data_IF_910877681102
#
_entry.id   IF_910877681102
#
_cell.length_a   1.000
_cell.length_b   1.000
_cell.length_c   1.000
_cell.angle_alpha   90.00
_cell.angle_beta   90.00
_cell.angle_gamma   90.00
#
_symmetry.space_group_name_H-M   'P 1'
#
loop_
_entity.id
_entity.type
_entity.pdbx_description
1 polymer ?
#
# COMPACT_ATOMS: atom_id res chain seq x y z
N UNK A 1 52.78 -26.54 34.45
CA UNK A 1 51.95 -25.42 34.41
C UNK A 1 51.39 -24.92 33.31
N UNK A 2 51.73 -25.68 31.93
CA UNK A 2 51.12 -24.93 30.52
C UNK A 2 49.81 -25.16 30.34
N UNK A 3 49.16 -26.91 30.67
CA UNK A 3 48.39 -27.39 29.80
C UNK A 3 46.76 -27.15 30.90
N UNK A 4 46.62 -26.42 31.92
CA UNK A 4 45.36 -26.00 32.44
C UNK A 4 45.18 -24.67 31.92
N UNK A 5 46.08 -23.80 31.59
CA UNK A 5 45.27 -22.41 30.98
C UNK A 5 44.62 -22.32 29.62
N UNK A 6 44.58 -23.44 28.77
CA UNK A 6 43.84 -23.56 27.61
C UNK A 6 42.69 -24.02 27.31
N UNK A 7 42.26 -24.70 28.22
CA UNK A 7 40.75 -25.09 28.33
C UNK A 7 40.09 -24.39 28.92
N UNK A 8 40.52 -23.61 29.80
CA UNK A 8 39.53 -22.49 30.38
C UNK A 8 39.27 -20.93 29.82
N UNK A 9 40.50 -20.77 28.93
CA UNK A 9 39.86 -19.69 27.53
C UNK A 9 38.87 -20.71 26.45
N UNK A 10 39.12 -21.90 26.28
CA UNK A 10 38.21 -22.14 25.03
C UNK A 10 36.60 -22.09 25.92
N UNK A 11 36.74 -22.66 27.31
CA UNK A 11 35.28 -22.08 27.93
C UNK A 11 34.11 -21.17 28.16
N UNK A 12 35.39 -20.04 28.55
CA UNK A 12 34.79 -18.38 28.34
C UNK A 12 34.50 -18.08 27.18
N UNK A 13 35.58 -18.74 26.07
CA UNK A 13 35.02 -18.06 24.35
C UNK A 13 33.87 -18.60 24.40
N UNK A 14 33.24 -19.84 24.98
CA UNK A 14 32.26 -20.51 24.09
C UNK A 14 31.34 -20.16 25.18
N UNK A 15 31.17 -19.86 26.32
CA UNK A 15 30.22 -19.16 27.00
C UNK A 15 29.94 -17.77 26.88
N UNK A 16 31.09 -16.81 26.11
CA UNK A 16 30.67 -15.22 25.62
C UNK A 16 30.01 -15.98 24.63
N UNK A 17 29.85 -17.02 23.93
CA UNK A 17 29.39 -16.73 22.10
C UNK A 17 27.90 -16.84 23.05
N UNK A 18 27.18 -18.16 23.87
CA UNK A 18 26.15 -18.62 24.25
C UNK A 18 25.57 -17.54 24.37
N UNK A 19 26.33 -16.74 25.68
CA UNK A 19 25.51 -15.34 26.12
C UNK A 19 25.01 -14.65 25.83
N UNK A 20 26.06 -13.87 24.13
CA UNK A 20 25.45 -13.19 22.97
C UNK A 20 24.87 -13.97 22.08
N UNK A 21 24.90 -15.09 22.03
CA UNK A 21 23.09 -15.89 21.38
C UNK A 21 22.17 -15.57 22.26
N UNK A 22 22.23 -15.62 23.17
CA UNK A 22 20.78 -15.34 24.17
C UNK A 22 20.77 -13.80 24.58
N UNK A 23 21.62 -12.72 23.97
CA UNK A 23 21.22 -10.94 24.14
C UNK A 23 20.96 -10.99 22.64
N UNK A 24 20.61 -11.77 21.87
CA UNK A 24 19.72 -11.32 20.67
C UNK A 24 18.46 -11.34 21.73
N UNK A 25 17.71 -10.54 22.75
CA UNK A 25 16.84 -10.14 22.62
C UNK A 25 15.82 -10.08 21.59
N UNK A 26 15.10 -10.76 21.46
CA UNK A 26 14.07 -10.88 20.54
C UNK A 26 13.56 -9.58 21.01
N UNK A 27 13.36 -8.19 21.11
CA UNK A 27 12.50 -7.29 20.65
C UNK A 27 11.20 -8.07 20.68
N UNK A 28 10.58 -7.40 22.59
CA UNK A 28 9.28 -8.06 22.31
C UNK A 28 8.28 -8.06 21.60
N UNK A 29 7.94 -8.06 20.81
CA UNK A 29 7.46 -8.58 19.64
C UNK A 29 6.04 -7.52 20.58
N UNK A 30 6.05 -6.06 20.36
CA UNK A 30 4.72 -5.28 21.22
C UNK A 30 3.70 -5.70 21.09
N UNK A 31 2.49 -5.89 21.66
CA UNK A 31 1.75 -6.48 21.62
C UNK A 31 0.63 -6.27 20.02
N UNK A 32 0.15 -6.41 19.38
CA UNK A 32 0.05 -6.91 17.80
C UNK A 32 -0.47 -5.49 17.36
N UNK A 33 -0.37 -4.74 17.47
CA UNK A 33 -0.96 -3.96 16.26
C UNK A 33 -0.81 -3.94 15.06
N UNK A 34 -1.06 -5.35 14.67
CA UNK A 34 -1.28 -5.81 13.14
C UNK A 34 -2.69 -5.71 12.85
N UNK A 35 -2.67 -5.23 11.76
CA UNK A 35 -3.90 -5.16 10.82
C UNK A 35 -5.20 -6.89 10.93
N UNK A 36 -5.93 -6.56 11.47
CA UNK A 36 -6.98 -8.15 11.59
C UNK A 36 -7.33 -8.57 10.36
N UNK A 37 -8.02 -9.66 10.60
CA UNK A 37 -8.51 -10.10 9.25
C UNK A 37 -9.74 -9.67 9.08
N UNK A 38 -10.10 -9.03 7.30
CA UNK A 38 -11.01 -8.57 7.25
C UNK A 38 -11.29 -7.25 7.77
N UNK A 39 -10.31 -6.33 8.50
CA UNK A 39 -10.47 -5.14 9.07
C UNK A 39 -10.66 -3.65 8.09
N UNK A 40 -12.01 -3.43 8.17
CA UNK A 40 -12.05 -2.08 7.35
C UNK A 40 -10.89 -1.12 7.35
N UNK A 41 -10.42 -0.57 6.53
CA UNK A 41 -9.43 0.05 6.37
C UNK A 41 -9.91 1.69 5.87
N UNK A 42 -8.76 2.87 6.34
CA UNK A 42 -9.49 4.02 6.05
C UNK A 42 -8.08 4.41 4.93
N UNK A 43 -8.13 4.61 4.22
CA UNK A 43 -6.94 4.92 3.31
C UNK A 43 -6.74 6.19 3.15
N UNK A 44 -5.82 6.66 3.26
CA UNK A 44 -5.00 8.20 2.59
C UNK A 44 -3.74 7.33 1.77
N UNK A 45 -3.52 8.36 1.04
CA UNK A 45 -2.18 8.58 0.23
C UNK A 45 -1.04 9.44 0.85
N UNK A 46 0.02 9.55 0.53
CA UNK A 46 1.58 10.13 1.14
C UNK A 46 2.20 9.65 0.13
N UNK A 47 2.31 10.51 -1.24
CA UNK A 47 3.36 10.80 -2.16
C UNK A 47 4.25 11.34 -2.36
N UNK A 48 5.28 11.77 -3.24
CA UNK A 48 6.42 12.91 -2.95
C UNK A 48 6.19 14.06 -3.73
N UNK A 49 4.84 14.64 -3.91
CA UNK A 49 4.90 15.80 -4.53
C UNK A 49 4.33 17.22 -3.51
N UNK A 50 4.60 16.35 -2.26
CA UNK A 50 4.17 17.34 -0.80
C UNK A 50 5.78 18.04 -0.31
N UNK A 51 6.88 17.19 -0.82
CA UNK A 51 8.39 17.27 -0.46
C UNK A 51 8.78 19.12 -0.69
N UNK A 52 9.18 19.17 0.37
CA UNK A 52 9.37 20.62 0.14
C UNK A 52 8.38 22.20 0.68
N UNK A 53 7.40 21.36 0.29
CA UNK A 53 5.54 22.17 0.65
C UNK A 53 5.14 22.27 2.00
N UNK A 54 5.05 21.19 2.65
CA UNK A 54 4.46 20.58 3.91
C UNK A 54 5.53 19.59 4.56
N UNK A 55 5.59 20.11 5.66
CA UNK A 55 5.98 19.62 6.96
C UNK A 55 5.57 18.27 7.42
N UNK A 56 6.49 17.00 7.66
CA UNK A 56 6.13 15.60 8.04
C UNK A 56 5.50 15.95 9.31
N UNK A 57 5.74 16.35 10.43
CA UNK A 57 5.02 16.77 11.27
C UNK A 57 3.53 17.35 11.13
N UNK A 58 3.06 18.26 10.16
CA UNK A 58 1.98 18.51 9.72
C UNK A 58 0.87 17.47 9.47
N UNK A 59 1.63 16.32 8.64
CA UNK A 59 1.04 15.24 7.60
C UNK A 59 1.15 14.34 8.82
N UNK A 60 1.83 14.11 10.03
CA UNK A 60 1.69 13.06 11.49
C UNK A 60 0.35 13.59 12.54
N UNK A 61 0.29 14.98 12.37
CA UNK A 61 -0.78 15.58 12.98
C UNK A 61 -1.87 15.70 12.47
N UNK A 62 -1.89 15.95 11.43
CA UNK A 62 -3.41 15.52 10.87
C UNK A 62 -3.85 13.81 10.58
N UNK A 63 -3.07 12.90 10.57
CA UNK A 63 -2.98 11.54 10.78
C UNK A 63 -3.24 11.08 12.30
N UNK A 64 -2.66 12.00 12.92
CA UNK A 64 -3.12 11.32 14.46
C UNK A 64 -4.59 11.87 15.15
N UNK A 65 -4.95 12.90 14.52
CA UNK A 65 -6.26 13.34 14.47
C UNK A 65 -7.47 12.89 13.89
N UNK A 66 -7.03 11.62 13.71
CA UNK A 66 -8.35 10.87 12.57
C UNK A 66 -8.95 10.51 13.85
N UNK A 67 -10.51 9.96 13.63
CA UNK A 67 -10.88 8.75 15.17
C UNK A 67 -10.81 7.67 14.80
N UNK A 68 -10.10 7.23 13.80
CA UNK A 68 -9.73 5.90 13.74
C UNK A 68 -8.26 5.71 12.89
N UNK A 69 -7.43 4.72 13.36
CA UNK A 69 -6.08 4.69 13.14
C UNK A 69 -5.82 4.13 11.65
N UNK A 70 -5.83 4.85 10.81
CA UNK A 70 -5.92 5.23 9.46
C UNK A 70 -4.99 3.90 8.72
N UNK A 71 -5.04 3.83 7.62
CA UNK A 71 -3.87 3.72 6.46
C UNK A 71 -3.04 4.18 5.72
N UNK A 72 -1.83 4.61 5.78
CA UNK A 72 -1.45 5.40 5.07
C UNK A 72 -0.80 4.41 3.65
N UNK A 73 -1.56 5.03 2.41
CA UNK A 73 -0.38 4.42 1.74
C UNK A 73 0.75 5.32 0.81
N UNK A 74 2.02 4.94 1.03
CA UNK A 74 2.92 5.37 0.86
C UNK A 74 3.73 5.70 -0.15
N UNK A 75 3.62 6.16 -1.90
CA UNK A 75 3.51 6.00 -3.22
C UNK A 75 5.64 6.80 -2.88
N UNK A 76 6.58 5.42 -3.27
CA UNK A 76 7.55 6.06 -3.59
C UNK A 76 7.96 6.30 -4.78
N UNK A 77 8.90 7.39 -5.13
CA UNK A 77 9.64 7.37 -6.37
C UNK A 77 10.69 6.67 -6.95
N UNK A 78 10.53 6.39 -7.95
CA UNK A 78 11.53 5.75 -8.54
C UNK A 78 13.36 6.57 -8.46
N UNK A 79 13.13 7.75 -8.22
CA UNK A 79 14.82 8.63 -7.97
C UNK A 79 14.45 8.62 -6.80
N UNK A 80 14.29 8.19 -5.98
CA UNK A 80 14.66 8.01 -3.98
C UNK A 80 14.59 6.68 -3.58
N UNK A 81 16.08 6.83 -3.16
CA UNK A 81 15.88 5.30 -2.33
C UNK A 81 15.43 5.06 -1.74
N UNK A 82 15.28 3.53 -1.16
CA UNK A 82 14.29 2.74 0.34
C UNK A 82 14.36 3.62 1.51
N UNK A 83 15.93 3.43 1.70
CA UNK A 83 16.31 4.19 2.92
C UNK A 83 16.44 5.68 2.67
N UNK A 84 16.02 6.35 2.09
CA UNK A 84 15.46 8.06 2.44
C UNK A 84 14.26 7.90 3.18
N UNK A 85 13.15 6.71 2.66
CA UNK A 85 11.81 6.95 2.99
C UNK A 85 11.76 6.50 4.82
N UNK A 86 13.13 6.00 5.25
CA UNK A 86 13.06 5.38 6.62
C UNK A 86 12.06 6.52 7.56
N UNK A 87 12.54 7.38 7.62
CA UNK A 87 12.18 9.03 8.55
C UNK A 87 10.96 8.71 8.51
N UNK A 88 10.55 8.85 7.35
CA UNK A 88 8.63 9.08 7.25
C UNK A 88 7.93 7.82 7.20
N UNK A 89 8.56 6.45 7.35
CA UNK A 89 7.65 5.40 7.93
C UNK A 89 7.72 5.47 9.31
N UNK A 90 9.41 6.03 9.79
CA UNK A 90 8.90 5.67 11.14
C UNK A 90 8.24 6.56 12.17
N UNK A 91 8.08 7.64 11.21
CA UNK A 91 6.81 8.73 11.59
C UNK A 91 5.68 8.45 12.06
N UNK A 92 5.10 7.93 10.28
CA UNK A 92 3.52 7.42 10.18
C UNK A 92 3.17 6.34 10.94
N UNK A 93 4.36 5.54 11.02
CA UNK A 93 4.05 4.13 11.66
C UNK A 93 3.49 4.16 13.48
N UNK A 94 3.74 5.37 13.85
CA UNK A 94 3.42 5.38 15.13
C UNK A 94 1.99 6.15 15.35
N UNK A 95 1.63 6.21 14.19
CA UNK A 95 0.06 7.34 14.24
C UNK A 95 -1.01 5.93 13.42
N UNK A 96 -0.56 5.28 12.13
CA UNK A 96 -1.32 5.02 11.52
C UNK A 96 -0.55 3.88 10.95
N UNK A 97 -1.52 2.37 9.77
CA UNK A 97 -1.07 1.17 9.43
C UNK A 97 -0.32 2.07 7.92
N UNK A 98 0.19 1.25 7.58
CA UNK A 98 1.46 1.66 6.02
C UNK A 98 0.88 0.79 5.50
N UNK A 99 0.82 0.87 4.20
CA UNK A 99 0.38 0.14 2.51
C UNK A 99 2.16 0.73 2.18
N UNK A 100 3.27 0.25 2.12
CA UNK A 100 3.96 0.74 0.84
C UNK A 100 3.59 0.70 -0.72
N UNK A 101 3.89 1.92 -1.46
CA UNK A 101 3.94 1.43 -2.83
C UNK A 101 5.51 1.81 -3.54
N UNK A 102 6.09 0.67 -3.46
CA UNK A 102 7.58 1.19 -3.95
C UNK A 102 7.93 1.26 -5.05
N UNK A 103 6.52 0.94 -6.10
CA UNK A 103 6.48 1.50 -8.06
C UNK A 103 5.01 2.24 -8.35
N UNK A 104 5.43 3.01 -8.36
CA UNK A 104 3.83 3.35 -8.97
C UNK A 104 3.36 3.25 -10.40
N UNK A 105 2.35 3.06 -10.94
CA UNK A 105 2.04 2.97 -12.06
C UNK A 105 2.18 3.31 -13.57
N UNK A 106 2.69 4.72 -13.28
CA UNK A 106 3.46 5.67 -14.26
C UNK A 106 4.71 5.02 -14.34
N UNK A 107 5.14 4.83 -13.40
CA UNK A 107 7.15 4.65 -13.36
C UNK A 107 7.31 3.38 -13.44
N UNK A 108 6.49 1.95 -13.66
CA UNK A 108 6.68 1.08 -13.75
C UNK A 108 7.30 0.48 -15.60
N UNK A 109 7.32 1.36 -16.12
CA UNK A 109 8.08 1.23 -17.27
C UNK A 109 9.41 1.32 -17.36
N UNK A 110 9.71 1.82 -16.26
CA UNK A 110 11.40 2.57 -15.98
C UNK A 110 11.79 1.50 -15.32
N UNK A 111 11.27 0.31 -14.63
CA UNK A 111 11.77 -0.63 -14.64
C UNK A 111 11.95 -2.01 -16.02
N UNK A 112 13.36 -2.09 -16.34
CA UNK A 112 13.10 -2.45 -17.73
C UNK A 112 12.86 -4.11 -18.01
N UNK A 113 13.14 -4.45 -17.03
CA UNK A 113 12.82 -6.20 -16.89
C UNK A 113 12.50 -6.38 -15.69
N UNK A 114 12.06 -7.67 -15.40
CA UNK A 114 11.69 -8.04 -14.07
C UNK A 114 12.68 -8.42 -12.76
N UNK A 115 13.95 -8.38 -13.14
CA UNK A 115 14.94 -8.33 -12.69
C UNK A 115 15.47 -6.85 -11.33
N UNK A 116 14.96 -5.74 -12.33
CA UNK A 116 15.06 -4.15 -11.94
C UNK A 116 13.77 -4.18 -11.17
N UNK A 117 12.52 -4.70 -11.65
CA UNK A 117 11.65 -4.52 -10.93
C UNK A 117 11.74 -5.30 -8.98
N UNK A 118 11.93 -6.21 -9.30
CA UNK A 118 12.26 -7.32 -7.98
C UNK A 118 13.09 -6.49 -7.64
N UNK A 119 14.39 -6.18 -7.55
CA UNK A 119 15.30 -5.23 -6.60
C UNK A 119 14.69 -4.40 -6.14
N UNK A 120 13.92 -3.59 -6.51
CA UNK A 120 13.26 -2.28 -5.87
C UNK A 120 12.01 -2.74 -5.08
N UNK A 121 11.40 -4.24 -4.77
CA UNK A 121 11.08 -4.94 -3.86
C UNK A 121 11.56 -5.55 -2.68
N UNK A 122 13.15 -5.95 -3.35
CA UNK A 122 14.10 -6.57 -1.93
C UNK A 122 14.82 -4.99 -1.58
N UNK A 123 14.98 -4.16 -1.68
CA UNK A 123 15.58 -3.00 -1.52
C UNK A 123 14.86 -2.40 -0.55
N UNK A 124 12.96 -2.40 -0.91
CA UNK A 124 12.18 -1.79 -0.02
C UNK A 124 12.15 -2.58 1.26
N UNK A 125 11.80 -3.59 1.02
CA UNK A 125 11.51 -4.75 2.01
C UNK A 125 12.70 -4.46 2.91
N UNK A 126 14.01 -5.04 3.06
CA UNK A 126 14.87 -4.70 3.60
C UNK A 126 15.39 -3.38 4.46
N UNK A 127 14.80 -2.16 3.71
CA UNK A 127 14.80 -1.06 4.23
C UNK A 127 13.44 -0.38 5.22
N UNK A 128 12.53 -0.96 4.67
CA UNK A 128 11.11 -0.67 5.53
C UNK A 128 10.75 -1.65 5.78
N UNK A 129 10.49 -2.86 6.19
CA UNK A 129 9.57 -3.89 6.78
C UNK A 129 9.13 -3.83 8.15
N UNK A 130 10.14 -2.96 9.10
CA UNK A 130 9.94 -2.98 10.21
C UNK A 130 8.38 -1.99 10.29
N UNK A 131 8.03 -0.93 9.36
CA UNK A 131 7.06 -0.06 9.53
C UNK A 131 5.67 -0.31 8.82
N UNK A 132 6.15 -1.40 7.84
CA UNK A 132 5.17 -1.70 6.56
C UNK A 132 4.24 -2.29 6.90
N UNK A 133 2.86 -2.42 6.87
CA UNK A 133 1.95 -3.44 7.29
C UNK A 133 1.83 -4.32 5.82
N UNK A 134 1.23 -3.61 5.15
CA UNK A 134 0.99 -4.12 3.73
C UNK A 134 2.12 -3.56 2.41
N UNK A 135 2.17 -4.37 1.46
CA UNK A 135 2.97 -3.69 0.25
C UNK A 135 2.24 -4.44 -0.69
N UNK A 136 2.18 -2.86 -1.29
CA UNK A 136 1.58 -2.70 -3.46
C UNK A 136 2.51 -3.13 -4.10
N UNK A 137 2.15 -4.56 -4.54
CA UNK A 137 3.37 -5.25 -5.31
C UNK A 137 2.98 -4.89 -6.94
N UNK A 138 1.90 -4.19 -7.29
CA UNK A 138 1.23 -4.09 -8.31
C UNK A 138 0.43 -2.55 -8.04
N UNK A 139 0.85 -1.14 -9.07
CA UNK A 139 -0.25 -0.52 -9.02
C UNK A 139 -0.88 -0.30 -10.50
N UNK A 140 -2.10 -0.16 -10.60
CA UNK A 140 -2.79 -0.04 -11.88
C UNK A 140 -2.19 -0.98 -12.83
N UNK A 141 -1.87 -2.57 -12.58
CA UNK A 141 -1.54 -2.91 -13.20
C UNK A 141 -1.73 -3.32 -15.25
N UNK A 142 -2.92 -3.29 -15.22
CA UNK A 142 -3.93 -2.83 -16.40
C UNK A 142 -4.14 -1.75 -17.06
N UNK A 143 -2.94 -1.01 -16.17
CA UNK A 143 -2.68 0.27 -17.46
C UNK A 143 -2.18 0.65 -18.45
N UNK A 144 -2.13 -0.18 -19.35
CA UNK A 144 -1.23 -0.76 -20.56
C UNK A 144 -0.74 0.46 -21.29
N UNK A 145 -1.56 1.65 -21.39
CA UNK A 145 -1.41 2.84 -22.40
C UNK A 145 -0.52 4.09 -21.75
N UNK A 146 -0.06 4.03 -20.35
CA UNK A 146 0.81 4.24 -19.65
C UNK A 146 2.01 3.43 -19.60
N UNK A 147 1.97 2.85 -18.70
CA UNK A 147 3.01 1.51 -18.56
C UNK A 147 3.28 1.42 -19.97
N UNK A 148 3.31 0.84 -20.82
CA UNK A 148 3.51 0.94 -21.85
C UNK A 148 4.96 -0.15 -22.25
N UNK A 149 4.26 -1.27 -21.39
CA UNK A 149 5.20 -2.59 -21.70
C UNK A 149 4.10 -3.66 -21.75
N UNK A 150 4.27 -4.74 -22.23
CA UNK A 150 4.14 -6.27 -22.39
C UNK A 150 3.19 -6.53 -21.49
N UNK A 151 1.84 -7.16 -21.55
CA UNK A 151 1.47 -7.69 -20.43
C UNK A 151 1.83 -8.97 -19.87
N UNK A 152 2.72 -9.51 -20.86
CA UNK A 152 3.42 -10.57 -20.40
C UNK A 152 4.29 -10.21 -19.23
N UNK A 153 5.39 -9.06 -19.47
CA UNK A 153 6.22 -8.65 -18.38
C UNK A 153 5.88 -8.13 -17.15
N UNK A 154 4.89 -7.54 -17.21
CA UNK A 154 3.82 -6.84 -16.65
C UNK A 154 4.01 -7.75 -15.36
N UNK A 155 3.10 -9.23 -15.94
CA UNK A 155 2.76 -10.68 -14.93
C UNK A 155 3.80 -10.82 -14.41
N UNK A 156 4.99 -10.81 -15.17
CA UNK A 156 6.36 -11.44 -14.50
C UNK A 156 7.09 -11.11 -13.38
N UNK A 157 6.76 -9.17 -13.50
CA UNK A 157 7.58 -8.53 -12.43
C UNK A 157 6.08 -8.37 -11.22
N UNK A 158 5.17 -8.48 -11.49
CA UNK A 158 4.11 -8.86 -10.21
C UNK A 158 4.39 -10.16 -9.23
N UNK A 159 4.43 -11.29 -10.14
CA UNK A 159 5.15 -12.38 -9.55
C UNK A 159 6.56 -12.57 -8.74
N UNK A 160 7.30 -11.47 -9.14
CA UNK A 160 8.67 -11.65 -8.94
C UNK A 160 8.20 -10.89 -7.61
N UNK A 161 7.55 -9.59 -7.98
CA UNK A 161 7.17 -8.95 -6.40
C UNK A 161 6.75 -9.69 -5.34
N UNK A 162 5.69 -10.39 -6.06
CA UNK A 162 4.76 -11.14 -4.94
C UNK A 162 5.68 -12.55 -4.54
N UNK A 163 6.65 -12.87 -4.95
CA UNK A 163 7.99 -13.95 -4.09
C UNK A 163 8.72 -13.59 -3.14
N UNK A 164 8.81 -12.20 -3.55
CA UNK A 164 10.18 -11.66 -2.48
C UNK A 164 9.50 -11.38 -1.16
N UNK A 165 8.05 -10.99 -1.08
CA UNK A 165 7.74 -9.86 -0.30
C UNK A 165 7.04 -10.99 0.55
N UNK A 166 6.35 -12.23 0.01
CA UNK A 166 5.34 -13.62 0.49
C UNK A 166 6.08 -14.19 0.75
N UNK A 167 7.50 -14.58 0.12
CA UNK A 167 8.25 -15.43 1.00
C UNK A 167 8.85 -14.54 2.54
N UNK A 168 9.18 -13.88 2.53
CA UNK A 168 9.83 -12.75 3.59
C UNK A 168 8.69 -12.59 4.75
N UNK A 169 7.42 -12.87 4.55
CA UNK A 169 5.84 -12.94 5.43
C UNK A 169 5.53 -11.47 5.28
N UNK A 170 5.92 -10.75 4.17
CA UNK A 170 4.58 -9.31 3.95
C UNK A 170 3.62 -9.99 3.33
N UNK A 171 2.31 -8.82 4.24
CA UNK A 171 1.09 -8.77 3.12
C UNK A 171 1.36 -8.37 1.73
N UNK A 172 0.98 -8.69 1.47
CA UNK A 172 0.32 -8.23 -0.33
C UNK A 172 -0.76 -7.39 -1.24
N UNK A 173 -0.52 -6.68 -1.72
CA UNK A 173 -1.53 -5.89 -2.23
C UNK A 173 -1.19 -5.83 -3.77
N UNK A 174 -3.09 -6.12 -4.38
CA UNK A 174 -2.66 -5.53 -6.23
C UNK A 174 -3.74 -4.50 -5.99
N UNK A 175 -3.55 -3.43 -7.17
CA UNK A 175 -4.52 -2.37 -7.27
C UNK A 175 -4.65 -2.36 -8.69
N UNK A 176 -5.73 -2.62 -9.20
CA UNK A 176 -6.35 -2.43 -10.68
C UNK A 176 -7.55 -1.09 -11.24
N UNK A 177 -6.86 -0.61 -12.27
CA UNK A 177 -8.34 0.12 -12.90
C UNK A 177 -8.99 -0.23 -13.22
N UNK A 178 -10.47 0.58 -12.58
CA UNK A 178 -11.69 0.29 -12.80
C UNK A 178 -11.90 1.21 -14.30
N UNK A 179 -12.31 0.98 -15.41
CA UNK A 179 -12.70 2.35 -15.93
C UNK A 179 -14.19 2.20 -16.69
N UNK A 180 -14.57 3.10 -17.34
CA UNK A 180 -15.82 3.53 -18.16
C UNK A 180 -16.53 2.16 -19.06
N UNK A 181 -16.60 1.20 -18.92
CA UNK A 181 -17.12 -0.04 -19.70
C UNK A 181 -16.99 0.53 -21.33
N UNK A 182 -17.77 1.91 -21.32
CA UNK A 182 -17.57 2.24 -22.84
C UNK A 182 -15.94 2.79 -23.74
N UNK A 183 -15.49 2.52 -22.99
CA UNK A 183 -13.32 2.95 -23.24
C UNK A 183 -13.30 1.78 -23.82
N UNK A 184 -14.04 0.48 -23.26
CA UNK A 184 -13.22 -0.93 -23.95
C UNK A 184 -12.49 -1.32 -23.22
N UNK A 185 -11.66 -0.94 -21.87
CA UNK A 185 -10.91 -1.47 -21.14
C UNK A 185 -11.52 -2.09 -20.50
N UNK A 186 -11.41 -3.85 -20.59
CA UNK A 186 -11.99 -4.47 -19.55
C UNK A 186 -11.00 -5.00 -18.62
N UNK A 187 -10.97 -4.14 -17.16
CA UNK A 187 -10.23 -4.85 -16.21
C UNK A 187 -10.44 -6.13 -15.47
N UNK A 188 -11.45 -6.81 -15.84
CA UNK A 188 -11.82 -8.40 -15.69
C UNK A 188 -11.19 -9.16 -16.64
N UNK A 189 -11.47 -8.88 -17.79
CA UNK A 189 -11.09 -9.65 -18.92
C UNK A 189 -9.46 -9.21 -18.97
N UNK A 190 -8.91 -8.49 -18.51
CA UNK A 190 -7.47 -8.55 -18.48
C UNK A 190 -7.09 -9.12 -16.90
N UNK A 191 -7.54 -8.88 -16.11
CA UNK A 191 -7.00 -10.10 -14.69
C UNK A 191 -7.00 -11.39 -15.32
N UNK A 192 -8.01 -11.73 -15.68
CA UNK A 192 -8.10 -13.25 -16.24
C UNK A 192 -7.19 -13.85 -16.94
N UNK A 193 -6.70 -13.02 -18.30
CA UNK A 193 -5.81 -13.33 -18.83
C UNK A 193 -4.96 -13.43 -19.00
N UNK A 194 -4.14 -12.37 -17.55
CA UNK A 194 -2.44 -11.79 -17.44
C UNK A 194 -2.16 -12.30 -16.06
N UNK A 195 -3.25 -12.37 -14.88
CA UNK A 195 -2.91 -12.60 -13.30
C UNK A 195 -3.30 -14.16 -13.49
N UNK A 196 -2.11 -15.20 -13.15
CA UNK A 196 -2.12 -16.07 -12.08
C UNK A 196 -3.31 -16.59 -11.51
N UNK A 197 -3.31 -17.87 -12.12
CA UNK A 197 -4.34 -18.46 -10.68
C UNK A 197 -3.75 -18.24 -9.67
N UNK A 198 -2.67 -18.82 -9.30
CA UNK A 198 -1.92 -18.65 -7.82
C UNK A 198 -1.58 -17.26 -7.61
N UNK A 199 -1.43 -16.42 -8.39
CA UNK A 199 -1.56 -14.39 -7.43
C UNK A 199 -3.06 -14.67 -6.85
N UNK A 200 -3.96 -14.54 -7.93
CA UNK A 200 -5.39 -14.80 -7.59
C UNK A 200 -5.72 -15.81 -6.09
N UNK A 201 -5.20 -16.79 -5.96
CA UNK A 201 -5.20 -17.37 -5.18
C UNK A 201 -4.63 -16.89 -3.27
N UNK A 202 -3.98 -15.87 -3.19
CA UNK A 202 -2.69 -15.69 -2.64
C UNK A 202 -2.51 -14.66 -2.12
N UNK A 203 -2.29 -13.57 -3.05
CA UNK A 203 -2.64 -12.44 -2.94
C UNK A 203 -3.60 -11.77 -1.57
N UNK A 204 -3.06 -11.08 -0.72
CA UNK A 204 -3.80 -10.63 0.79
C UNK A 204 -5.34 -9.69 0.13
N UNK A 205 -4.91 -8.79 -0.91
CA UNK A 205 -5.78 -7.78 -0.89
C UNK A 205 -5.50 -7.38 -2.42
N UNK A 206 -6.75 -7.34 -2.74
CA UNK A 206 -7.22 -6.73 -4.42
C UNK A 206 -7.76 -5.94 -4.32
N UNK A 207 -7.40 -4.32 -4.97
CA UNK A 207 -7.93 -3.09 -4.92
C UNK A 207 -8.70 -2.40 -6.25
N UNK A 208 -9.43 -1.96 -6.00
CA UNK A 208 -9.98 -0.78 -7.68
C UNK A 208 -9.25 0.27 -6.92
N UNK A 209 -8.66 1.04 -8.13
CA UNK A 209 -8.33 2.65 -8.32
C UNK A 209 -9.21 2.87 -9.17
N UNK A 210 -9.95 3.80 -8.81
CA UNK A 210 -11.41 4.59 -9.63
C UNK A 210 -11.07 6.63 -9.61
N UNK A 211 -11.34 6.82 -10.25
CA UNK A 211 -11.61 8.59 -10.57
C UNK A 211 -12.71 9.15 -11.51
N UNK A 212 -13.82 9.32 -10.99
CA UNK A 212 -14.72 9.77 -11.60
C UNK A 212 -14.52 10.81 -12.72
N UNK A 213 -13.81 11.74 -12.32
CA UNK A 213 -13.39 13.12 -13.47
C UNK A 213 -13.06 12.50 -14.84
N UNK A 214 -11.59 10.83 -14.60
CA UNK A 214 -10.76 9.98 -15.75
C UNK A 214 -12.31 9.44 -16.26
N UNK A 215 -13.21 9.44 -16.21
CA UNK A 215 -14.71 8.27 -16.34
C UNK A 215 -16.00 8.94 -16.51
N UNK A 216 -15.77 10.35 -17.09
CA UNK A 216 -16.81 11.09 -17.51
C UNK A 216 -17.95 10.97 -16.26
N UNK A 217 -17.44 10.73 -15.03
CA UNK A 217 -18.38 11.22 -13.86
C UNK A 217 -19.26 9.63 -13.88
N UNK A 218 -18.97 8.38 -14.71
CA UNK A 218 -19.55 7.36 -14.64
C UNK A 218 -19.41 6.50 -12.94
N UNK A 219 -20.54 6.08 -12.63
CA UNK A 219 -21.01 5.61 -11.27
C UNK A 219 -20.79 4.12 -11.52
N UNK A 220 -19.75 3.35 -11.25
CA UNK A 220 -20.15 1.84 -11.50
C UNK A 220 -21.00 0.85 -10.03
N UNK A 221 -21.75 0.13 -10.83
CA UNK A 221 -22.18 -0.82 -9.64
C UNK A 221 -21.71 -1.10 -8.99
N UNK A 222 -21.05 -0.88 -7.71
CA UNK A 222 -19.89 -1.17 -6.75
C UNK A 222 -20.51 -2.58 -6.35
N UNK A 223 -21.46 -2.83 -6.20
CA UNK A 223 -21.77 -4.19 -5.54
C UNK A 223 -21.65 -5.54 -6.45
N UNK A 224 -21.93 -5.17 -7.63
CA UNK A 224 -21.32 -6.37 -9.06
C UNK A 224 -20.23 -5.93 -9.37
N UNK A 225 -19.55 -5.02 -9.37
CA UNK A 225 -18.31 -4.81 -9.52
C UNK A 225 -17.17 -5.60 -8.96
N UNK A 226 -17.58 -5.73 -7.04
CA UNK A 226 -16.69 -5.77 -5.96
C UNK A 226 -16.72 -7.65 -5.86
N UNK A 227 -18.50 -8.27 -6.03
CA UNK A 227 -18.51 -9.33 -6.62
C UNK A 227 -17.63 -10.14 -7.75
N UNK A 228 -18.36 -9.38 -8.57
CA UNK A 228 -16.88 -10.29 -9.65
C UNK A 228 -15.23 -10.06 -9.77
N UNK A 229 -15.17 -9.38 -8.62
CA UNK A 229 -13.17 -8.74 -8.08
C UNK A 229 -13.36 -9.83 -6.77
N UNK A 230 -14.55 -10.14 -6.15
CA UNK A 230 -13.90 -11.06 -4.97
C UNK A 230 -14.13 -12.71 -5.49
N UNK A 231 -14.82 -12.86 -6.56
CA UNK A 231 -15.11 -14.13 -7.58
C UNK A 231 -13.74 -14.71 -8.67
N UNK A 232 -12.66 -13.74 -8.50
CA UNK A 232 -11.70 -13.41 -9.04
C UNK A 232 -10.67 -13.88 -8.05
N UNK A 233 -10.35 -13.03 -6.85
CA UNK A 233 -10.05 -12.81 -5.78
C UNK A 233 -10.56 -13.35 -4.29
N UNK A 234 -10.72 -15.22 -4.32
CA UNK A 234 -11.58 -15.84 -3.12
C UNK A 234 -10.75 -15.30 -1.81
N UNK A 235 -9.65 -15.23 -1.85
CA UNK A 235 -8.85 -15.42 -0.47
C UNK A 235 -8.79 -13.88 -0.22
N UNK A 236 -8.25 -12.88 -0.96
CA UNK A 236 -8.28 -11.58 -0.62
C UNK A 236 -9.30 -10.72 -0.14
N UNK A 237 -9.15 -9.34 0.38
CA UNK A 237 -9.64 -8.29 1.08
C UNK A 237 -9.90 -7.77 -0.15
N UNK A 238 -10.97 -7.47 0.04
CA UNK A 238 -11.31 -6.61 -1.71
C UNK A 238 -11.63 -4.85 -1.34
N UNK A 239 -11.29 -3.84 -2.24
CA UNK A 239 -11.73 -2.52 -1.59
C UNK A 239 -11.02 -1.45 -2.82
N UNK A 240 -11.47 -0.29 -2.38
CA UNK A 240 -10.33 1.06 -3.44
C UNK A 240 -9.46 1.38 -3.10
N UNK A 241 -8.46 0.90 -3.90
CA UNK A 241 -7.29 1.00 -4.17
C UNK A 241 -6.71 2.70 -3.70
N UNK A 242 -7.46 3.49 -5.23
CA UNK A 242 -7.64 4.90 -4.50
C UNK A 242 -9.19 5.29 -5.14
N UNK A 243 -8.91 6.67 -4.72
CA UNK A 243 -9.71 7.22 -5.12
C UNK A 243 -9.72 8.85 -5.06
N UNK A 244 -10.71 9.56 -5.64
CA UNK A 244 -10.09 11.25 -5.45
C UNK A 244 -10.50 11.97 -6.39
N UNK A 245 -9.91 13.59 -6.91
CA UNK A 245 -9.99 14.18 -8.03
C UNK A 245 -8.95 14.13 -8.49
N UNK A 246 -8.69 13.82 -9.91
CA UNK A 246 -7.31 13.49 -10.91
C UNK A 246 -7.77 15.88 -11.51
N UNK A 247 -8.36 15.73 -11.91
CA UNK A 247 -8.85 17.07 -12.87
C UNK A 247 -8.26 18.38 -11.27
N UNK A 248 -7.30 18.94 -12.17
CA UNK A 248 -6.51 19.74 -11.85
C UNK A 248 -6.94 21.12 -11.04
N UNK A 249 -8.16 21.56 -11.35
CA UNK A 249 -9.06 22.36 -10.80
C UNK A 249 -10.53 21.80 -9.95
N UNK A 250 -10.23 20.90 -9.41
CA UNK A 250 -10.92 20.41 -8.73
C UNK A 250 -11.57 21.15 -7.50
N UNK A 251 -12.70 21.29 -7.12
CA UNK A 251 -13.48 22.58 -6.31
C UNK A 251 -13.12 21.62 -5.05
N UNK A 252 -13.50 22.27 -3.53
CA UNK A 252 -13.83 22.07 -2.56
C UNK A 252 -15.28 21.14 -2.35
N UNK A 253 -15.82 21.39 -2.92
CA UNK A 253 -17.61 21.05 -3.42
C UNK A 253 -17.18 19.99 -3.89
N UNK A 254 -16.83 19.70 -4.92
CA UNK A 254 -15.98 18.34 -5.26
C UNK A 254 -15.51 17.30 -4.84
N UNK A 255 -14.69 17.87 -4.50
CA UNK A 255 -13.67 17.08 -3.24
C UNK A 255 -14.38 16.44 -1.84
N UNK A 256 -15.04 17.42 -1.83
CA UNK A 256 -15.93 16.82 -0.35
C UNK A 256 -17.62 15.81 -0.84
N UNK A 257 -17.63 16.21 -2.24
CA UNK A 257 -18.94 15.45 -2.51
C UNK A 257 -18.45 13.92 -2.54
N UNK A 258 -17.29 13.82 -3.24
CA UNK A 258 -16.76 12.66 -3.45
C UNK A 258 -15.92 11.83 -2.54
N UNK A 259 -15.13 12.18 -1.05
CA UNK A 259 -15.40 11.94 0.06
C UNK A 259 -16.25 11.49 0.88
N UNK A 260 -17.73 12.36 0.71
CA UNK A 260 -18.63 11.47 1.22
C UNK A 260 -18.82 10.61 0.82
N UNK A 261 -19.02 10.24 -0.91
CA UNK A 261 -19.30 9.20 -1.63
C UNK A 261 -18.41 7.98 -1.17
N UNK A 262 -17.41 8.28 -0.98
CA UNK A 262 -16.68 6.65 -1.10
C UNK A 262 -16.00 6.32 0.57
N UNK A 263 -15.83 7.23 1.18
CA UNK A 263 -15.87 6.82 3.11
C UNK A 263 -17.31 6.24 3.73
N UNK A 264 -18.16 6.13 2.87
CA UNK A 264 -19.89 5.65 3.57
C UNK A 264 -20.14 4.34 2.45
N UNK A 265 -19.10 4.24 1.36
CA UNK A 265 -19.78 3.10 1.12
C UNK A 265 -19.95 1.61 1.86
N UNK A 266 -21.13 1.38 1.94
CA UNK A 266 -21.44 0.16 2.39
C UNK A 266 -20.35 -1.57 2.27
N UNK A 267 -20.28 -2.30 3.21
CA UNK A 267 -20.15 -3.42 2.63
C UNK A 267 -20.25 -4.25 1.74
N UNK A 268 -19.85 -4.50 0.16
CA UNK A 268 -20.50 -5.25 -0.39
C UNK A 268 -20.15 -6.79 -1.34
N UNK A 269 -18.98 -6.95 0.08
CA UNK A 269 -18.95 -8.67 0.69
C UNK A 269 -18.58 -8.93 1.46
N UNK A 270 -18.06 -10.27 1.61
CA UNK A 270 -17.70 -10.26 3.60
C UNK A 270 -16.64 -10.11 3.67
N UNK A 271 -15.53 -9.96 2.38
CA UNK A 271 -14.26 -9.24 2.32
C UNK A 271 -14.11 -8.13 2.34
N UNK A 272 -15.00 -7.76 2.03
CA UNK A 272 -14.85 -5.95 1.74
C UNK A 272 -14.29 -5.25 3.37
N UNK A 273 -13.25 -5.22 2.54
CA UNK A 273 -12.73 -3.97 3.26
C UNK A 273 -12.34 -3.03 3.51
N UNK A 274 -13.57 -1.73 2.82
CA UNK A 274 -13.09 -0.46 2.32
C UNK A 274 -11.95 0.02 1.53
N UNK A 275 -11.02 0.68 1.92
CA UNK A 275 -10.07 1.04 1.23
C UNK A 275 -10.62 2.03 0.37
N UNK A 276 -9.92 3.71 0.96
CA UNK A 276 -10.60 4.96 0.45
C UNK A 276 -9.12 5.64 0.24
N UNK A 277 -8.27 4.99 -0.41
CA UNK A 277 -6.93 5.66 -0.63
C UNK A 277 -7.16 7.20 -1.50
N UNK A 278 -7.22 7.95 -0.66
CA UNK A 278 -7.82 9.62 -1.40
C UNK A 278 -6.23 9.76 -1.38
N UNK A 279 -5.96 9.78 -3.35
CA UNK A 279 -4.98 10.24 -3.68
C UNK A 279 -4.17 11.36 -3.48
N UNK A 280 -4.66 12.83 -3.14
CA UNK A 280 -4.25 13.56 -3.30
C UNK A 280 -4.43 14.20 -1.78
N UNK A 281 -4.67 13.63 -0.95
CA UNK A 281 -4.49 13.78 0.59
C UNK A 281 -3.44 15.12 1.28
N UNK A 282 -2.46 14.69 1.52
CA UNK A 282 -1.80 15.59 1.66
C UNK A 282 -1.86 17.17 1.26
N UNK A 283 -2.01 17.01 0.36
CA UNK A 283 -2.28 18.59 -0.47
C UNK A 283 -3.79 18.72 -0.24
N UNK A 284 -5.06 17.82 -0.10
CA UNK A 284 -6.10 18.42 -0.03
C UNK A 284 -6.52 18.76 1.53
N UNK A 285 -5.82 18.33 2.38
CA UNK A 285 -6.16 18.18 3.84
C UNK A 285 -4.82 18.22 5.26
N UNK A 286 -3.90 18.93 4.63
CA UNK A 286 -2.68 19.17 5.18
C UNK A 286 -2.16 20.29 5.16
N UNK A 287 -2.34 21.43 6.01
CA UNK A 287 -2.49 21.24 7.30
C UNK A 287 -4.09 20.84 7.72
N UNK A 288 -4.51 19.92 8.87
CA UNK A 288 -6.02 19.74 8.70
C UNK A 288 -6.86 20.64 9.45
N UNK A 289 -6.03 21.84 10.64
CA UNK A 289 -7.11 22.60 11.32
C UNK A 289 -7.48 24.07 9.90
N UNK A 290 -9.32 23.50 10.83
CA UNK A 290 -10.10 24.49 9.48
C UNK A 290 -10.26 23.75 8.36
N UNK A 291 -9.58 22.93 7.96
CA UNK A 291 -9.75 22.54 6.36
C UNK A 291 -11.16 21.50 6.56
N UNK A 292 -12.32 22.01 5.39
CA UNK A 292 -13.11 21.38 5.42
C UNK A 292 -13.43 20.48 4.35
N UNK A 293 -12.16 20.40 3.82
CA UNK A 293 -11.91 18.78 3.18
C UNK A 293 -11.80 17.69 4.37
N UNK A 294 -10.72 17.84 5.22
CA UNK A 294 -10.40 17.13 6.01
C UNK A 294 -11.06 17.01 7.03
N UNK A 295 -12.09 17.70 7.67
CA UNK A 295 -13.13 17.55 8.42
C UNK A 295 -14.40 16.79 7.40
N UNK A 296 -14.42 16.82 6.41
CA UNK A 296 -15.31 15.41 5.65
C UNK A 296 -14.94 14.59 5.70
N UNK A 297 -13.48 14.45 5.48
CA UNK A 297 -13.33 12.73 5.60
C UNK A 297 -13.36 12.06 7.07
N UNK A 298 -13.45 12.96 8.09
CA UNK A 298 -13.23 12.84 9.48
C UNK A 298 -14.53 12.36 9.98
N UNK A 299 -15.32 12.99 9.33
CA UNK A 299 -17.00 12.85 9.81
C UNK A 299 -17.64 11.35 9.53
N UNK A 300 -16.86 11.09 8.07
CA UNK A 300 -17.19 9.63 7.74
C UNK A 300 -16.34 8.85 8.69
N UNK A 301 -15.35 9.16 8.81
CA UNK A 301 -14.57 7.80 9.53
C UNK A 301 -15.09 7.50 11.50
N UNK A 302 -16.37 8.39 11.93
CA UNK A 302 -17.28 8.36 13.06
C UNK A 302 -18.02 7.23 13.11
#
# INVERSE_FOLDING_TARGET
MKKKYGFYLMILAAAGIVLWLLYVRAVPKTSSNAIKSHQKLYGVTVDDSWYGKVKTADIVAALKAMPVKPTVRIVMSKDRSAKAYQPLFQKIHQVAYIMASPVDSYEMNLYKDTASYQKRFKEAYQQLSAYTDIWEIGNEVNGTDWIKQKDQLISHKLSAAYDTISSAGGKTALTFYYENPDHQHDMFRWIKRNISNHLRKTVDYSFISYYEDDNENYQPHWSSVFKKLQTLFPHSDVGIGECGNTAKKATDKSKKAMAQRYYSMPNYTSRYVGGYFWWNWVQDCVPHENNTVYKTIYHQLK
#
